data_IF_911315065781
#
_entry.id   IF_911315065781
#
_cell.length_a   1.000
_cell.length_b   1.000
_cell.length_c   1.000
_cell.angle_alpha   90.00
_cell.angle_beta   90.00
_cell.angle_gamma   90.00
#
_symmetry.space_group_name_H-M   'P 1'
#
loop_
_entity.id
_entity.type
_entity.pdbx_description
1 polymer ?
#
# COMPACT_ATOMS: atom_id res chain seq x y z
N UNK A 1 -2.73 -4.10 -5.28
CA UNK A 1 -2.12 -4.58 -6.48
C UNK A 1 -0.41 -4.16 -6.08
N UNK A 2 0.36 -4.87 -7.35
CA UNK A 2 1.46 -4.44 -7.27
C UNK A 2 1.68 -2.73 -7.65
N UNK A 3 1.03 -1.79 -7.92
CA UNK A 3 1.50 -0.30 -7.87
C UNK A 3 0.92 0.63 -6.87
N UNK A 4 -0.19 0.28 -6.19
CA UNK A 4 -0.59 0.70 -5.11
C UNK A 4 -1.87 -0.26 -4.16
N UNK A 5 -2.38 0.89 -3.32
CA UNK A 5 -3.27 0.25 -2.99
C UNK A 5 -4.13 1.15 -2.16
N UNK A 6 -5.77 0.31 -1.88
CA UNK A 6 -6.56 1.73 -1.31
C UNK A 6 -6.55 1.35 -0.06
N UNK A 7 -7.04 2.20 1.14
CA UNK A 7 -7.34 2.40 2.45
C UNK A 7 -7.77 2.68 2.71
N UNK A 8 -8.73 2.06 4.18
CA UNK A 8 -9.50 3.32 4.66
C UNK A 8 -9.01 3.92 5.54
N UNK A 9 -9.78 5.17 5.66
CA UNK A 9 -9.40 6.12 6.97
C UNK A 9 -10.31 6.41 7.81
N UNK A 10 -10.16 6.91 8.95
CA UNK A 10 -11.44 6.73 9.87
C UNK A 10 -11.24 9.01 9.84
N UNK A 11 -10.58 9.49 9.10
CA UNK A 11 -11.25 10.98 9.08
C UNK A 11 -10.24 11.82 10.38
N UNK A 12 -9.27 12.50 9.89
CA UNK A 12 -8.93 13.37 11.32
C UNK A 12 -7.01 13.87 11.04
N UNK A 13 -6.98 13.03 10.01
CA UNK A 13 -5.50 13.50 9.46
C UNK A 13 -5.75 14.47 8.41
N UNK A 14 -5.10 15.78 7.66
CA UNK A 14 -4.80 16.45 6.78
C UNK A 14 -4.23 15.86 5.85
N UNK A 15 -4.86 14.93 4.80
CA UNK A 15 -4.23 14.44 3.57
C UNK A 15 -4.30 14.95 2.49
N UNK A 16 -2.90 15.64 1.74
CA UNK A 16 -3.24 16.08 0.59
C UNK A 16 -2.57 15.35 -0.58
N UNK A 17 -3.72 15.58 -1.66
CA UNK A 17 -2.92 14.56 -2.97
C UNK A 17 -1.49 15.10 -3.15
N UNK A 18 -0.70 14.41 -4.01
CA UNK A 18 0.48 14.54 -4.30
C UNK A 18 1.58 15.18 -3.25
N UNK A 19 1.13 13.95 -2.16
CA UNK A 19 1.96 14.03 -0.87
C UNK A 19 2.67 12.66 -0.78
N UNK A 20 4.23 12.75 -0.73
CA UNK A 20 5.14 11.91 -0.78
C UNK A 20 5.10 11.56 0.82
N UNK A 21 4.86 10.07 1.39
CA UNK A 21 5.11 9.36 2.57
C UNK A 21 5.71 8.30 2.42
N UNK A 22 6.60 8.33 3.46
CA UNK A 22 7.33 7.04 4.17
C UNK A 22 5.93 6.09 4.34
N UNK A 23 5.97 4.74 4.01
CA UNK A 23 4.71 3.68 4.34
C UNK A 23 5.33 2.47 5.14
N UNK A 24 4.59 2.03 6.07
CA UNK A 24 5.36 0.62 6.71
C UNK A 24 3.95 -0.07 6.83
N UNK A 25 3.27 -1.17 5.39
CA UNK A 25 2.23 -2.23 5.44
C UNK A 25 2.66 -3.55 6.09
N UNK A 26 1.98 -3.58 7.39
CA UNK A 26 2.42 -5.11 8.08
C UNK A 26 1.45 -6.06 7.81
N UNK A 27 1.81 -7.06 7.44
CA UNK A 27 0.73 -8.59 6.93
C UNK A 27 1.28 -9.43 8.07
N UNK A 28 -0.04 -10.45 8.30
CA UNK A 28 -0.16 -10.74 9.69
C UNK A 28 0.80 -12.13 9.50
N UNK A 29 1.98 -12.66 10.08
CA UNK A 29 3.22 -13.63 9.63
C UNK A 29 4.04 -13.28 8.91
N UNK A 30 3.92 -12.26 7.81
CA UNK A 30 5.13 -11.48 6.99
C UNK A 30 5.95 -10.53 7.49
N UNK A 31 7.29 -10.44 6.66
CA UNK A 31 8.06 -9.35 7.34
C UNK A 31 7.31 -7.77 6.59
N UNK A 32 7.58 -6.79 7.30
CA UNK A 32 6.45 -5.88 6.72
C UNK A 32 6.84 -4.49 5.60
N UNK A 33 6.44 -4.50 4.58
CA UNK A 33 6.29 -3.92 3.62
C UNK A 33 7.49 -2.37 3.78
N UNK A 34 8.16 -2.23 2.80
CA UNK A 34 8.46 -0.53 3.76
C UNK A 34 8.85 0.19 2.32
N UNK A 35 8.28 1.25 2.14
CA UNK A 35 8.62 1.93 0.96
C UNK A 35 8.69 3.32 1.09
N UNK A 36 8.08 4.31 0.12
CA UNK A 36 7.42 5.12 -0.49
C UNK A 36 6.16 5.31 -1.34
N UNK A 37 5.37 6.57 -1.27
CA UNK A 37 4.16 6.29 -1.60
C UNK A 37 3.64 7.46 -1.94
N UNK A 38 2.97 7.78 -3.24
CA UNK A 38 2.17 8.81 -3.43
C UNK A 38 0.84 8.88 -3.20
N UNK A 39 0.21 9.94 -2.41
CA UNK A 39 -1.11 9.62 -1.86
C UNK A 39 -1.73 10.58 -3.45
N UNK A 40 -2.21 9.55 -3.84
CA UNK A 40 -2.54 10.21 -5.57
C UNK A 40 -4.58 10.44 -5.18
N UNK A 41 -5.42 9.75 -4.22
CA UNK A 41 -6.28 10.15 -4.30
C UNK A 41 -6.79 10.73 -2.85
N UNK A 42 -7.69 11.18 -2.36
CA UNK A 42 -8.38 11.18 -1.17
C UNK A 42 -10.06 11.35 -1.48
N UNK A 43 -10.75 10.84 -0.38
CA UNK A 43 -12.51 11.05 -0.36
C UNK A 43 -12.01 10.76 1.42
N UNK A 44 -13.88 10.78 1.94
CA UNK A 44 -13.81 11.03 3.00
C UNK A 44 -13.82 9.86 4.32
N UNK A 45 -13.82 8.03 3.29
CA UNK A 45 -13.34 7.02 4.05
C UNK A 45 -12.03 6.77 3.16
N UNK A 46 -11.43 7.12 2.49
CA UNK A 46 -10.48 6.19 1.87
C UNK A 46 -9.75 6.84 1.05
N UNK A 47 -8.67 6.31 0.96
CA UNK A 47 -7.13 6.74 0.18
C UNK A 47 -6.84 6.36 -0.26
N UNK A 48 -6.10 6.71 -1.83
CA UNK A 48 -5.63 5.73 -2.56
C UNK A 48 -3.75 6.31 -2.40
N UNK A 49 -3.05 5.11 -2.21
CA UNK A 49 -1.30 5.63 -2.34
C UNK A 49 -1.32 4.54 -3.95
N UNK A 50 -0.05 4.83 -4.66
CA UNK A 50 0.71 4.21 -5.93
C UNK A 50 2.02 4.43 -4.53
N UNK A 51 2.59 2.99 -5.02
CA UNK A 51 4.01 3.02 -4.67
C UNK A 51 5.04 3.12 -5.33
N UNK A 52 6.25 4.24 -4.63
CA UNK A 52 7.25 4.65 -5.24
C UNK A 52 8.41 4.11 -4.80
N UNK A 53 9.68 4.25 -5.72
CA UNK A 53 10.95 3.39 -5.48
C UNK A 53 10.58 2.08 -4.74
N UNK A 54 10.19 1.36 -4.76
CA UNK A 54 9.86 -0.19 -4.13
C UNK A 54 11.21 -0.83 -4.34
N UNK A 55 12.11 -0.88 -3.71
CA UNK A 55 13.23 -1.94 -4.05
C UNK A 55 12.91 -3.32 -4.43
N UNK A 56 13.96 -4.32 -4.83
CA UNK A 56 13.36 -5.35 -5.28
C UNK A 56 12.95 -6.58 -4.40
N UNK A 57 13.96 -6.69 -2.40
CA UNK A 57 12.83 -7.02 -1.78
C UNK A 57 11.34 -6.84 -1.72
N UNK A 58 10.85 -5.95 -1.25
CA UNK A 58 9.65 -5.17 -1.33
C UNK A 58 8.98 -5.84 -2.06
N UNK A 59 9.41 -5.71 -3.25
CA UNK A 59 8.42 -5.94 -4.62
C UNK A 59 8.04 -7.46 -4.60
N UNK A 60 8.96 -8.66 -4.53
CA UNK A 60 9.36 -10.01 -4.38
C UNK A 60 8.14 -9.91 -3.09
N UNK A 61 7.95 -9.50 -2.07
CA UNK A 61 7.37 -9.82 -0.83
C UNK A 61 5.88 -9.68 -1.31
N UNK A 62 5.44 -8.61 -2.04
CA UNK A 62 4.04 -8.00 -2.60
C UNK A 62 3.69 -8.49 -3.50
N UNK A 63 4.28 -9.15 -4.40
CA UNK A 63 4.25 -10.09 -5.09
C UNK A 63 3.59 -11.67 -4.80
N UNK A 64 4.68 -12.29 -4.00
CA UNK A 64 4.34 -13.30 -3.52
C UNK A 64 2.66 -13.67 -2.66
N UNK A 65 2.61 -11.81 -2.25
CA UNK A 65 1.36 -12.21 -1.56
C UNK A 65 -0.33 -11.95 -1.86
N UNK A 66 0.41 -11.11 -3.23
CA UNK A 66 -1.00 -10.99 -4.14
C UNK A 66 -1.36 -12.37 -5.05
N UNK A 67 -0.09 -13.24 -5.21
CA UNK A 67 -0.01 -14.78 -5.68
C UNK A 67 -1.28 -15.19 -4.74
N UNK A 68 -0.52 -15.53 -3.18
CA UNK A 68 -1.29 -16.54 -2.42
C UNK A 68 -2.91 -16.25 -2.37
N UNK A 69 -3.30 -14.75 -2.11
CA UNK A 69 -4.31 -14.84 -2.42
C UNK A 69 -5.32 -14.87 -3.08
N UNK A 70 -4.58 -14.42 -4.63
CA UNK A 70 -5.19 -14.75 -5.90
C UNK A 70 -5.57 -16.51 -5.92
N UNK A 71 -4.76 -17.26 -5.11
CA UNK A 71 -5.16 -18.65 -4.79
C UNK A 71 -5.75 -19.34 -3.83
N UNK A 72 -5.69 -18.40 -3.10
CA UNK A 72 -7.32 -18.88 -1.77
C UNK A 72 -8.55 -18.32 -2.34
N UNK A 73 -8.35 -17.44 -3.36
CA UNK A 73 -10.20 -17.07 -3.65
C UNK A 73 -10.18 -17.83 -4.82
N UNK A 74 -9.63 -18.81 -5.67
CA UNK A 74 -10.13 -19.95 -6.64
C UNK A 74 -10.66 -21.16 -5.65
#
# INVERSE_FOLDING_TARGET
>A
SLNGALFEHGGGTQLQPGARHAMTLEFDGQTPFRGDGLLVWVDKAHIGIEFYDMDPQNFAALSALIEALGRAQR
#
